data_IF_406475650214
#
_entry.id   IF_406475650214
#
_cell.length_a   1.000
_cell.length_b   1.000
_cell.length_c   1.000
_cell.angle_alpha   90.00
_cell.angle_beta   90.00
_cell.angle_gamma   90.00
#
_symmetry.space_group_name_H-M   'P 1'
#
loop_
_entity.id
_entity.type
_entity.pdbx_description
1 polymer ?
#
# COMPACT_ATOMS: atom_id res chain seq x y z
N UNK A 1 -10.74 5.82 -3.85
CA UNK A 1 -10.52 6.53 -2.65
C UNK A 1 -9.51 7.54 -3.34
N UNK A 2 -8.34 7.64 -3.78
CA UNK A 2 -7.50 8.34 -3.82
C UNK A 2 -7.96 9.79 -5.32
N UNK A 3 -8.27 9.51 -6.30
CA UNK A 3 -9.46 10.35 -7.11
C UNK A 3 -9.80 11.65 -6.47
N UNK A 4 -10.75 11.02 -5.98
CA UNK A 4 -11.48 12.73 -4.69
C UNK A 4 -10.24 13.67 -4.31
N UNK A 5 -9.36 12.96 -4.00
CA UNK A 5 -7.73 13.46 -3.28
C UNK A 5 -7.64 14.29 -4.35
N UNK A 6 -6.91 13.78 -5.58
CA UNK A 6 -6.44 14.30 -6.15
C UNK A 6 -6.79 15.19 -7.12
N UNK A 7 -8.08 15.19 -7.38
CA UNK A 7 -9.17 16.32 -8.19
C UNK A 7 -9.31 17.05 -6.86
N UNK A 8 -9.65 17.33 -5.48
CA UNK A 8 -9.36 18.63 -4.59
C UNK A 8 -7.95 19.50 -4.61
N UNK A 9 -7.03 18.31 -4.74
CA UNK A 9 -5.30 18.85 -4.48
C UNK A 9 -5.15 19.55 -5.88
N UNK A 10 -5.92 19.68 -7.37
CA UNK A 10 -5.43 19.37 -8.71
C UNK A 10 -3.97 19.07 -9.06
N UNK A 11 -3.86 17.92 -8.86
CA UNK A 11 -2.65 17.11 -8.80
C UNK A 11 -2.85 15.63 -10.04
N UNK A 12 -1.90 15.15 -10.36
CA UNK A 12 -1.88 13.81 -10.78
C UNK A 12 -1.99 12.91 -10.02
N UNK A 13 -3.43 12.46 -10.67
CA UNK A 13 -3.41 10.80 -9.97
C UNK A 13 -2.99 9.93 -10.64
N UNK A 14 -1.86 8.62 -10.16
CA UNK A 14 -1.41 7.00 -10.43
C UNK A 14 -1.38 6.46 -9.55
N UNK A 15 -1.70 5.08 -9.50
CA UNK A 15 -1.46 4.15 -9.12
C UNK A 15 0.34 3.08 -8.48
N UNK A 16 0.21 2.73 -7.44
CA UNK A 16 1.25 1.59 -7.05
C UNK A 16 0.94 0.52 -6.54
N UNK A 17 1.23 -0.53 -6.93
CA UNK A 17 0.46 -1.71 -6.18
C UNK A 17 1.32 -2.69 -5.83
N UNK A 18 1.01 -3.29 -4.38
CA UNK A 18 1.42 -4.26 -3.26
C UNK A 18 0.55 -5.59 -3.31
N UNK A 19 1.43 -6.32 -2.82
CA UNK A 19 1.06 -7.98 -2.62
C UNK A 19 1.29 -8.34 -1.46
N UNK A 20 0.20 -8.76 -0.06
CA UNK A 20 1.00 -9.40 0.57
C UNK A 20 1.57 -10.58 0.83
N UNK A 21 2.54 -11.04 1.25
CA UNK A 21 3.70 -12.31 1.24
C UNK A 21 3.26 -12.82 3.02
N UNK A 22 2.05 -13.68 2.80
CA UNK A 22 1.42 -14.61 3.65
C UNK A 22 2.83 -15.20 4.04
N UNK A 23 2.20 -16.26 5.41
CA UNK A 23 2.67 -17.09 6.41
C UNK A 23 2.71 -18.55 5.91
N UNK A 24 3.70 -19.53 6.02
CA UNK A 24 3.51 -21.22 5.88
C UNK A 24 2.09 -21.31 6.74
N UNK A 25 0.82 -22.25 5.43
CA UNK A 25 0.05 -22.48 5.83
C UNK A 25 -1.33 -21.22 6.85
N UNK A 26 -0.53 -20.31 6.10
CA UNK A 26 -1.83 -19.20 7.10
C UNK A 26 -1.83 -17.88 5.80
N UNK A 27 -2.33 -17.61 4.68
CA UNK A 27 -1.81 -16.72 3.81
C UNK A 27 -2.39 -15.49 4.61
N UNK A 28 -3.57 -15.33 5.14
CA UNK A 28 -3.64 -13.79 6.16
C UNK A 28 -3.22 -13.86 7.02
N UNK A 29 -1.89 -14.21 7.20
CA UNK A 29 -0.92 -13.71 8.67
C UNK A 29 0.19 -13.24 7.68
N UNK A 30 0.05 -11.66 7.13
CA UNK A 30 1.38 -11.37 6.55
C UNK A 30 2.33 -11.45 7.24
N UNK A 31 3.30 -12.24 6.81
CA UNK A 31 4.79 -11.83 6.87
C UNK A 31 5.58 -10.51 6.57
N UNK A 32 4.90 -9.73 5.30
CA UNK A 32 5.42 -8.57 4.75
C UNK A 32 4.53 -8.30 3.26
N UNK A 33 4.89 -7.50 2.58
CA UNK A 33 4.46 -7.38 1.74
C UNK A 33 5.63 -6.54 0.36
N UNK A 34 5.47 -6.64 -1.35
CA UNK A 34 6.29 -6.90 -1.83
C UNK A 34 5.50 -5.58 -3.11
N UNK A 35 6.17 -4.74 -3.81
CA UNK A 35 5.81 -3.91 -4.83
C UNK A 35 5.80 -4.54 -6.27
N UNK A 36 5.27 -3.94 -7.20
CA UNK A 36 5.20 -4.64 -8.42
C UNK A 36 6.44 -5.14 -8.82
N UNK A 37 7.55 -3.88 -8.33
CA UNK A 37 9.04 -3.46 -8.82
C UNK A 37 9.95 -4.53 -8.08
N UNK A 38 9.53 -4.74 -7.22
CA UNK A 38 10.34 -5.49 -6.12
C UNK A 38 10.83 -5.72 -4.78
N UNK A 39 10.42 -4.38 -4.67
CA UNK A 39 10.90 -3.69 -2.91
C UNK A 39 9.63 -4.37 -2.29
N UNK A 40 10.56 -4.80 -1.23
CA UNK A 40 9.25 -5.64 0.06
C UNK A 40 9.72 -4.89 1.14
N UNK A 41 8.92 -4.74 2.32
CA UNK A 41 8.68 -4.96 3.59
C UNK A 41 8.73 -6.11 4.41
N UNK A 42 9.33 -6.77 5.12
CA UNK A 42 9.22 -7.60 6.17
C UNK A 42 8.70 -7.58 7.32
N UNK A 43 7.97 -8.28 8.03
CA UNK A 43 8.09 -8.21 9.97
C UNK A 43 8.63 -9.48 10.05
N UNK A 44 10.21 -9.03 10.31
CA UNK A 44 11.19 -9.50 10.61
C UNK A 44 11.27 -10.57 12.01
N UNK A 45 10.02 -9.38 13.08
CA UNK A 45 9.96 -10.19 14.11
C UNK A 45 8.81 -11.38 14.08
N UNK A 46 7.99 -11.82 13.38
CA UNK A 46 6.68 -12.31 12.78
C UNK A 46 7.84 -13.87 12.03
N UNK A 47 8.79 -13.03 11.50
CA UNK A 47 9.71 -14.47 10.51
C UNK A 47 10.24 -14.84 11.43
N UNK A 48 11.17 -14.82 12.45
CA UNK A 48 11.73 -15.10 13.56
C UNK A 48 11.07 -16.12 14.27
N UNK A 49 10.05 -15.53 14.70
CA UNK A 49 8.80 -15.77 15.54
C UNK A 49 8.32 -17.39 14.88
N UNK A 50 8.18 -17.23 13.40
CA UNK A 50 7.64 -18.67 13.00
C UNK A 50 8.72 -19.48 12.37
N UNK A 51 9.94 -18.95 12.47
CA UNK A 51 11.09 -19.91 11.80
C UNK A 51 10.79 -19.91 10.15
N UNK A 52 10.64 -19.04 9.53
CA UNK A 52 10.49 -19.30 8.19
C UNK A 52 11.55 -19.14 7.49
N UNK A 53 12.11 -20.42 6.19
CA UNK A 53 12.88 -20.17 5.75
C UNK A 53 13.17 -19.08 4.75
N UNK A 54 14.16 -19.06 4.75
CA UNK A 54 14.94 -17.53 3.73
C UNK A 54 13.97 -17.93 1.94
N UNK A 55 14.09 -19.35 2.08
CA UNK A 55 13.87 -19.86 0.81
C UNK A 55 12.35 -19.56 0.50
N UNK A 56 11.67 -19.54 1.38
CA UNK A 56 10.15 -19.68 1.72
C UNK A 56 9.45 -18.35 1.23
N UNK A 57 10.62 -17.23 1.80
CA UNK A 57 10.29 -15.90 1.40
C UNK A 57 10.48 -15.73 0.21
N UNK A 58 11.56 -15.90 -0.16
CA UNK A 58 12.22 -15.70 -1.75
C UNK A 58 10.61 -15.91 -2.79
N UNK A 59 10.21 -17.16 -2.23
CA UNK A 59 9.55 -17.73 -3.52
C UNK A 59 8.17 -16.92 -3.14
N UNK A 60 7.83 -16.34 -2.07
CA UNK A 60 6.75 -16.13 -1.53
C UNK A 60 7.01 -13.96 -2.25
N UNK A 61 7.97 -13.34 -2.00
CA UNK A 61 8.35 -12.42 -2.27
C UNK A 61 8.53 -12.18 -3.98
N UNK A 62 8.93 -13.15 -4.62
CA UNK A 62 8.34 -13.13 -6.14
C UNK A 62 7.34 -13.55 -6.60
N UNK A 63 6.44 -14.39 -5.65
CA UNK A 63 4.96 -14.80 -6.52
C UNK A 63 4.09 -13.66 -6.42
N UNK A 64 4.67 -13.04 -4.95
CA UNK A 64 3.88 -11.71 -4.66
C UNK A 64 3.96 -10.25 -5.65
N UNK A 65 5.18 -10.50 -5.71
CA UNK A 65 5.15 -9.01 -7.16
C UNK A 65 5.06 -9.62 -8.77
N UNK A 66 4.97 -10.83 -9.26
CA UNK A 66 4.13 -10.68 -10.07
C UNK A 66 2.97 -10.38 -10.33
N UNK A 67 2.12 -10.71 -9.09
CA UNK A 67 0.51 -10.50 -8.74
C UNK A 67 0.28 -8.85 -8.59
N UNK A 68 1.43 -8.75 -8.30
CA UNK A 68 1.48 -6.90 -8.23
C UNK A 68 1.43 -6.34 -9.62
N UNK A 69 2.99 -6.84 -9.78
CA UNK A 69 3.00 -6.44 -11.49
C UNK A 69 1.94 -6.61 -12.51
N UNK A 70 0.97 -7.74 -12.39
CA UNK A 70 -0.01 -7.86 -13.37
C UNK A 70 -1.00 -7.48 -13.18
N UNK A 71 -1.21 -6.91 -12.21
CA UNK A 71 -2.11 -5.84 -11.91
C UNK A 71 -2.08 -4.22 -11.52
N UNK A 72 -0.51 -3.87 -11.61
CA UNK A 72 -0.21 -2.51 -11.83
C UNK A 72 -0.07 -2.56 -13.74
N UNK A 73 0.09 -3.46 -14.50
CA UNK A 73 -0.27 -3.73 -15.77
C UNK A 73 -1.61 -3.49 -16.04
N UNK A 74 -2.53 -4.47 -15.34
CA UNK A 74 -3.85 -3.91 -15.85
C UNK A 74 -4.61 -2.52 -15.53
N UNK A 75 -4.25 -2.00 -14.29
CA UNK A 75 -4.57 -0.13 -14.46
C UNK A 75 -3.52 0.60 -15.55
N UNK A 76 -2.37 0.54 -15.46
CA UNK A 76 -1.35 1.31 -16.63
C UNK A 76 -1.41 1.01 -17.78
N UNK A 77 -1.51 -0.32 -18.33
CA UNK A 77 -0.75 -0.79 -19.49
C UNK A 77 0.54 -0.57 -19.91
N UNK A 78 1.42 -0.09 -18.64
CA UNK A 78 2.61 0.26 -18.40
C UNK A 78 3.15 0.28 -17.12
N UNK A 79 4.31 -0.73 -16.95
CA UNK A 79 5.47 -0.62 -15.78
C UNK A 79 6.03 0.79 -15.34
N UNK A 80 5.79 1.44 -16.26
CA UNK A 80 6.53 2.88 -15.88
C UNK A 80 5.85 3.88 -14.77
N UNK A 81 6.47 3.71 -13.49
CA UNK A 81 5.42 4.76 -12.25
C UNK A 81 5.96 6.22 -12.93
N UNK A 82 4.86 7.12 -12.48
CA UNK A 82 5.06 8.72 -12.50
C UNK A 82 6.21 8.92 -12.17
N UNK A 83 7.23 9.88 -12.74
CA UNK A 83 8.35 11.00 -12.38
C UNK A 83 8.03 11.14 -11.18
N UNK A 84 8.51 10.91 -9.46
CA UNK A 84 8.16 11.51 -8.75
C UNK A 84 9.37 12.12 -7.78
N UNK A 85 10.43 12.00 -8.83
CA UNK A 85 11.88 12.72 -8.30
C UNK A 85 11.38 14.24 -7.72
N UNK A 86 12.03 14.67 -7.05
CA UNK A 86 11.48 16.67 -6.30
C UNK A 86 9.96 16.75 -6.12
N UNK A 87 9.79 15.66 -6.24
CA UNK A 87 7.92 15.89 -5.82
C UNK A 87 7.50 15.54 -4.83
N UNK A 88 6.47 16.24 -4.20
CA UNK A 88 5.52 15.54 -2.93
C UNK A 88 4.42 14.52 -3.61
N UNK A 89 5.03 13.40 -2.56
CA UNK A 89 3.76 12.29 -3.03
C UNK A 89 3.14 11.93 -1.87
N UNK A 90 1.76 11.58 -2.39
CA UNK A 90 0.37 11.56 -1.61
C UNK A 90 0.19 10.18 -1.73
N UNK A 91 0.74 9.04 -0.34
CA UNK A 91 0.05 8.17 -0.81
C UNK A 91 -1.25 7.86 -0.24
N UNK A 92 -2.52 7.41 -0.88
CA UNK A 92 -3.98 7.24 -0.27
C UNK A 92 -4.46 5.76 -0.13
N UNK A 93 -5.11 5.19 0.46
CA UNK A 93 -5.57 4.21 1.16
C UNK A 93 -7.01 4.15 1.63
N UNK A 94 -7.97 3.45 2.06
CA UNK A 94 -9.39 3.26 2.36
C UNK A 94 -8.93 2.93 3.76
N UNK A 95 -7.90 2.71 4.44
CA UNK A 95 -7.53 3.23 5.52
C UNK A 95 -6.83 1.63 5.83
N UNK A 96 -6.25 1.46 7.36
CA UNK A 96 -4.94 0.87 7.35
C UNK A 96 -5.04 -0.09 9.13
N UNK A 97 -5.24 -1.21 8.20
CA UNK A 97 -5.37 -2.53 9.67
C UNK A 97 -3.94 -2.67 10.44
N UNK A 98 -3.12 -3.35 9.29
CA UNK A 98 -1.43 -3.80 9.61
C UNK A 98 -0.52 -3.14 8.85
N UNK A 99 -1.03 -2.03 7.90
CA UNK A 99 -0.12 -1.10 7.31
C UNK A 99 0.96 -2.55 6.12
N UNK A 100 0.98 -3.41 5.87
CA UNK A 100 1.90 -4.34 5.22
C UNK A 100 1.98 -3.72 3.80
N UNK A 101 1.00 -3.43 3.41
CA UNK A 101 0.84 -3.05 1.65
C UNK A 101 1.67 -1.74 1.99
N UNK A 102 0.99 -0.69 2.24
CA UNK A 102 1.45 0.64 2.92
C UNK A 102 2.80 0.26 2.77
N UNK A 103 3.70 -0.18 4.01
CA UNK A 103 5.07 0.25 4.18
C UNK A 103 5.78 -0.67 3.01
N UNK A 104 5.38 -1.72 2.31
CA UNK A 104 6.23 -1.66 0.96
C UNK A 104 6.26 -1.19 -0.07
N UNK A 105 4.95 -0.36 -0.23
CA UNK A 105 4.93 0.77 -1.06
C UNK A 105 5.54 2.17 -0.44
N UNK A 106 5.84 2.31 0.88
CA UNK A 106 6.72 3.64 1.40
C UNK A 106 8.28 3.14 1.02
N UNK A 107 8.73 2.05 0.98
CA UNK A 107 9.78 1.17 0.84
C UNK A 107 10.47 1.54 -0.71
N UNK A 108 9.24 1.12 -1.59
CA UNK A 108 9.38 1.62 -2.78
C UNK A 108 9.46 3.70 -2.74
N UNK A 109 8.95 3.95 -2.45
CA UNK A 109 8.73 5.39 -2.69
C UNK A 109 9.62 6.23 -2.26
N UNK A 110 10.28 5.47 -1.09
CA UNK A 110 11.53 6.25 -0.60
C UNK A 110 12.81 5.75 -1.31
N UNK A 111 13.07 5.03 -2.70
CA UNK A 111 13.89 4.94 -3.61
C UNK A 111 13.88 5.86 -4.55
N UNK A 112 12.69 6.47 -5.02
CA UNK A 112 12.86 7.46 -6.27
C UNK A 112 12.85 8.46 -5.83
N UNK A 113 13.23 9.29 -5.30
CA UNK A 113 13.94 10.33 -4.69
C UNK A 113 12.55 11.89 -4.23
N UNK A 114 11.82 11.16 -4.07
CA UNK A 114 10.90 12.02 -3.72
C UNK A 114 11.22 13.25 -2.30
N UNK A 115 10.61 14.27 -2.69
CA UNK A 115 11.37 15.48 -2.16
C UNK A 115 9.93 15.30 -0.70
N UNK A 116 8.68 14.55 -0.22
CA UNK A 116 8.27 14.33 0.79
C UNK A 116 7.33 13.14 0.51
N UNK A 117 6.85 12.90 1.49
CA UNK A 117 5.55 11.75 1.40
C UNK A 117 4.73 11.68 2.44
N UNK A 118 3.87 12.28 1.99
CA UNK A 118 2.89 12.27 2.95
C UNK A 118 1.67 10.45 3.12
N UNK A 119 1.57 10.04 3.90
CA UNK A 119 0.41 8.94 4.06
C UNK A 119 -0.78 9.57 4.63
N UNK A 120 -1.92 9.32 3.73
CA UNK A 120 -3.35 9.74 4.01
C UNK A 120 -4.29 8.78 4.07
N UNK A 121 -5.25 8.37 5.22
CA UNK A 121 -6.24 7.49 5.21
C UNK A 121 -7.18 7.88 5.87
N UNK A 122 -8.82 7.66 5.42
CA UNK A 122 -9.83 7.95 6.44
C UNK A 122 -9.31 7.73 7.34
N UNK A 123 -9.03 6.27 7.72
CA UNK A 123 -9.43 5.55 9.09
C UNK A 123 -7.95 4.40 9.21
N UNK A 124 -7.29 4.41 10.44
CA UNK A 124 -6.46 3.57 10.47
C UNK A 124 -6.02 3.02 12.12
N UNK A 125 -5.69 2.04 12.43
CA UNK A 125 -5.72 1.18 13.61
C UNK A 125 -4.55 2.28 14.37
N UNK A 126 -4.98 2.62 15.81
CA UNK A 126 -3.76 3.62 16.48
C UNK A 126 -2.31 3.49 16.76
N UNK A 127 -2.20 2.36 16.84
CA UNK A 127 -0.80 1.41 16.97
C UNK A 127 -0.36 1.11 15.69
N UNK A 128 -0.92 1.51 14.51
CA UNK A 128 -0.15 1.23 13.33
C UNK A 128 -0.42 2.44 12.57
N UNK A 129 -0.69 3.64 12.93
CA UNK A 129 -0.73 5.12 12.56
C UNK A 129 0.87 5.45 13.39
N UNK A 130 0.67 5.12 14.88
CA UNK A 130 1.91 5.56 15.43
C UNK A 130 3.37 5.30 14.51
N UNK A 131 3.11 3.32 14.33
CA UNK A 131 4.37 3.22 13.79
C UNK A 131 4.70 3.58 12.25
N UNK A 132 3.69 3.93 11.34
CA UNK A 132 4.15 4.49 10.29
C UNK A 132 4.08 6.10 10.11
N UNK A 133 3.87 6.87 11.41
CA UNK A 133 4.08 8.15 11.28
C UNK A 133 5.70 8.70 11.37
N UNK A 134 6.69 7.16 11.69
CA UNK A 134 7.91 7.78 12.06
C UNK A 134 8.71 7.38 10.55
N UNK A 135 7.73 6.74 9.82
CA UNK A 135 7.94 6.56 8.26
C UNK A 135 7.13 7.30 6.94
N UNK A 136 6.77 8.03 7.67
CA UNK A 136 6.44 9.75 6.61
C UNK A 136 6.71 10.78 7.34
N UNK A 137 7.04 11.99 5.80
CA UNK A 137 7.04 13.38 6.35
C UNK A 137 6.22 13.96 6.61
N UNK A 138 4.76 13.56 7.06
CA UNK A 138 3.45 13.79 7.35
C UNK A 138 2.54 12.36 7.33
N UNK A 139 1.62 12.21 8.60
CA UNK A 139 0.68 11.15 8.58
C UNK A 139 -0.81 12.36 8.57
N UNK A 140 -1.68 11.68 7.90
CA UNK A 140 -2.86 12.48 8.00
C UNK A 140 -4.01 10.98 8.01
N UNK A 141 -4.42 11.21 9.03
CA UNK A 141 -5.65 9.98 9.10
C UNK A 141 -7.16 10.87 9.78
N UNK A 142 -8.29 10.74 9.29
CA UNK A 142 -9.49 10.99 9.69
C UNK A 142 -9.75 10.77 11.14
N UNK A 143 -9.51 9.56 11.36
CA UNK A 143 -9.92 8.42 12.19
C UNK A 143 -9.29 7.31 12.61
N UNK A 144 -8.68 7.64 14.44
CA UNK A 144 -8.11 6.37 14.35
C UNK A 144 -8.86 5.83 15.79
N UNK A 145 -9.95 4.76 15.36
CA UNK A 145 -10.78 4.65 16.65
C UNK A 145 -9.70 3.30 17.79
N UNK A 146 -10.25 3.42 18.82
CA UNK A 146 -9.76 2.77 19.68
C UNK A 146 -9.75 1.16 19.52
N UNK A 147 -11.12 0.85 19.21
CA UNK A 147 -11.25 -0.54 18.64
C UNK A 147 -11.42 -0.39 17.21
N UNK A 148 -10.61 -1.22 16.74
CA UNK A 148 -10.37 -0.88 15.36
C UNK A 148 -10.17 -2.94 15.06
N UNK A 149 -11.59 -3.21 14.20
CA UNK A 149 -11.61 -4.49 13.69
C UNK A 149 -11.24 -4.73 11.87
N UNK A 150 -11.87 -4.49 11.19
CA UNK A 150 -11.68 -4.07 9.97
C UNK A 150 -11.98 -2.63 9.42
N UNK A 151 -11.06 -2.24 8.30
CA UNK A 151 -11.45 -0.92 7.55
C UNK A 151 -12.74 -0.70 7.47
N UNK A 152 -13.67 -2.05 6.74
CA UNK A 152 -14.80 -1.82 6.15
C UNK A 152 -16.06 -1.19 7.34
N UNK A 153 -15.78 -1.57 8.60
CA UNK A 153 -16.69 -1.12 9.99
C UNK A 153 -16.74 0.35 9.50
N UNK A 154 -16.33 0.95 8.79
CA UNK A 154 -16.42 2.37 9.15
C UNK A 154 -16.42 3.08 7.69
N UNK A 155 -17.49 2.23 7.05
CA UNK A 155 -17.72 2.62 5.95
C UNK A 155 -19.80 2.05 5.49
N UNK A 156 -20.29 3.11 5.45
CA UNK A 156 -21.39 2.41 5.35
C UNK A 156 -21.92 1.43 3.75
N UNK A 157 -20.93 2.16 2.68
CA UNK A 157 -20.89 0.97 1.64
C UNK A 157 -19.26 0.94 1.39
N UNK A 158 -19.09 -0.80 1.37
CA UNK A 158 -17.28 -0.94 1.31
C UNK A 158 -17.78 -2.12 0.38
N UNK A 159 -18.53 -2.21 -1.11
CA UNK A 159 -18.33 -2.69 -2.16
C UNK A 159 -17.15 -2.76 -2.59
N UNK A 160 -16.82 -3.72 -3.29
CA UNK A 160 -15.66 -3.84 -4.14
C UNK A 160 -15.19 -2.92 -5.37
N UNK A 161 -14.61 -1.75 -5.41
CA UNK A 161 -14.40 -1.29 -6.82
C UNK A 161 -13.81 -2.20 -7.94
N UNK A 162 -14.95 -2.29 -9.16
CA UNK A 162 -13.92 -3.17 -10.06
C UNK A 162 -12.90 -2.42 -10.97
N UNK A 163 -12.14 -3.42 -11.18
CA UNK A 163 -10.82 -3.07 -11.85
C UNK A 163 -11.14 -1.44 -13.19
N UNK A 164 -12.46 -1.69 -13.76
CA UNK A 164 -12.97 -1.25 -14.88
C UNK A 164 -12.99 0.57 -14.21
N UNK A 165 -13.88 0.00 -13.36
CA UNK A 165 -13.83 1.40 -12.30
C UNK A 165 -12.74 2.14 -11.74
N UNK A 166 -11.60 1.81 -11.43
CA UNK A 166 -10.72 2.20 -11.58
C UNK A 166 -9.70 2.53 -12.25
N UNK A 167 -9.50 1.90 -13.04
CA UNK A 167 -8.82 2.23 -14.45
C UNK A 167 -9.74 3.55 -15.21
N UNK A 168 -11.05 4.08 -14.68
CA UNK A 168 -11.31 5.07 -15.32
C UNK A 168 -10.91 5.91 -15.04
N UNK A 169 -10.07 6.53 -13.17
CA UNK A 169 -10.13 7.39 -12.42
C UNK A 169 -8.63 7.90 -12.95
N UNK A 170 -7.89 6.71 -13.68
CA UNK A 170 -6.27 6.95 -13.80
C UNK A 170 -6.27 7.68 -15.21
N UNK A 171 -7.44 7.47 -16.33
CA UNK A 171 -7.22 8.15 -17.46
C UNK A 171 -8.33 9.68 -17.95
N UNK A 172 -8.37 9.77 -16.51
CA UNK A 172 -8.98 11.55 -16.49
C UNK A 172 -8.13 12.59 -17.07
N UNK A 173 -8.13 13.10 -17.91
CA UNK A 173 -7.15 14.59 -18.28
C UNK A 173 -7.27 15.72 -16.76
#
# INVERSE_FOLDING_TARGET
>A
MAAPVAAALDAPLDVIAAKKMGAPGNDELALGAVTSTGEAWYNDRLITQLDVDDSYLERERRRAATVAAEKLQNYRGTDDLAETTDRRVILVDDGIATGATVRACLTQLRGTGAAAIVLAVPVASPSTADDLSEQVDTLVVVETPDRFGAVGEFYQNFEQVSDAEAKSFLHRP
#
